data_IF_081074865322
#
_entry.id   IF_081074865322
#
_cell.length_a   1.000
_cell.length_b   1.000
_cell.length_c   1.000
_cell.angle_alpha   90.00
_cell.angle_beta   90.00
_cell.angle_gamma   90.00
#
_symmetry.space_group_name_H-M   'P 1'
#
loop_
_entity.id
_entity.type
_entity.pdbx_description
1 polymer ?
#
# COMPACT_ATOMS: atom_id res chain seq x y z
N UNK A 1 0.06 -16.20 7.20
CA UNK A 1 -0.84 -15.13 5.98
C UNK A 1 0.76 -13.96 5.03
N UNK A 2 0.84 -13.98 4.37
CA UNK A 2 1.85 -13.16 4.21
C UNK A 2 1.26 -11.54 3.61
N UNK A 3 1.87 -10.56 4.07
CA UNK A 3 1.12 -9.25 3.97
C UNK A 3 2.63 -9.19 2.58
N UNK A 4 1.99 -8.85 1.25
CA UNK A 4 2.78 -8.16 0.26
C UNK A 4 2.41 -6.77 -0.24
N UNK A 5 3.86 -6.51 1.00
CA UNK A 5 3.97 -5.14 -0.35
C UNK A 5 4.81 -4.96 -1.71
N UNK A 6 3.57 -5.07 -2.22
CA UNK A 6 4.15 -5.12 -4.15
C UNK A 6 4.54 -4.11 -4.57
N UNK A 7 5.95 -3.50 -4.95
CA UNK A 7 6.28 -2.60 -5.84
C UNK A 7 6.66 -3.02 -6.65
N UNK A 8 5.24 -3.42 -7.15
CA UNK A 8 4.97 -4.00 -8.84
C UNK A 8 4.56 -3.16 -9.56
N UNK A 9 5.87 -2.60 -10.90
CA UNK A 9 6.03 -1.50 -11.69
C UNK A 9 5.10 -2.69 -12.42
N UNK A 10 3.87 -2.49 -13.10
CA UNK A 10 3.09 -3.27 -13.82
C UNK A 10 3.77 -2.30 -15.43
N UNK A 11 4.52 -3.75 -15.92
CA UNK A 11 5.35 -3.13 -17.41
C UNK A 11 4.11 -3.80 -18.36
N UNK A 12 3.44 -3.03 -18.88
CA UNK A 12 3.11 -3.20 -19.88
C UNK A 12 3.54 -1.92 -21.35
N UNK A 13 4.34 -2.21 -21.89
CA UNK A 13 4.68 -1.17 -23.39
C UNK A 13 5.15 -1.99 -24.00
N UNK A 14 4.46 -2.49 -25.04
CA UNK A 14 5.03 -2.79 -26.31
C UNK A 14 5.51 -1.64 -26.84
N UNK A 15 7.17 -1.71 -27.41
CA UNK A 15 7.96 -0.67 -27.57
C UNK A 15 8.41 0.36 -26.78
N UNK A 16 9.54 0.30 -26.07
CA UNK A 16 10.96 1.02 -26.33
C UNK A 16 10.51 2.07 -26.01
N UNK A 17 10.27 3.07 -24.81
CA UNK A 17 11.03 4.06 -24.07
C UNK A 17 10.96 4.00 -22.96
N UNK A 18 12.63 3.65 -22.33
CA UNK A 18 12.32 4.00 -20.33
C UNK A 18 12.77 5.85 -20.71
N UNK A 19 11.66 6.51 -20.78
CA UNK A 19 11.79 7.91 -20.65
C UNK A 19 11.67 7.63 -18.78
N UNK A 20 12.71 8.03 -18.45
CA UNK A 20 12.60 8.47 -17.00
C UNK A 20 11.83 9.74 -16.62
N UNK A 21 10.59 9.28 -16.29
CA UNK A 21 9.61 10.35 -15.90
C UNK A 21 9.63 10.19 -14.40
N UNK A 22 9.51 11.46 -13.60
CA UNK A 22 9.78 11.29 -12.15
C UNK A 22 7.78 11.25 -12.02
N UNK A 23 7.50 9.99 -11.94
CA UNK A 23 6.14 9.62 -11.39
C UNK A 23 5.60 9.04 -10.69
N UNK A 24 4.68 9.89 -9.73
CA UNK A 24 4.49 10.51 -8.83
C UNK A 24 4.23 8.28 -8.23
N UNK A 25 4.90 8.09 -7.36
CA UNK A 25 5.10 6.78 -6.88
C UNK A 25 4.03 6.83 -6.10
N UNK A 26 2.88 5.94 -6.76
CA UNK A 26 1.21 5.24 -6.47
C UNK A 26 2.02 4.43 -4.63
N UNK A 27 1.32 4.88 -3.75
CA UNK A 27 1.28 4.01 -2.45
C UNK A 27 0.29 3.37 -2.68
N UNK A 28 -0.03 1.77 -2.38
CA UNK A 28 -0.62 1.03 -2.67
C UNK A 28 -1.03 -0.14 -1.46
N UNK A 29 -1.52 -0.34 -0.51
CA UNK A 29 -1.65 -1.80 0.28
C UNK A 29 -2.85 -2.36 0.23
N UNK A 30 -2.74 -3.64 0.34
CA UNK A 30 -3.89 -4.38 0.46
C UNK A 30 -4.22 -5.01 1.70
N UNK A 31 -5.65 -5.03 2.37
CA UNK A 31 -6.11 -5.51 3.98
C UNK A 31 -7.02 -6.68 3.18
N UNK A 32 -7.24 -7.63 4.53
CA UNK A 32 -7.89 -8.38 4.07
C UNK A 32 -8.93 -8.47 5.53
N UNK A 33 -10.31 -9.26 5.40
CA UNK A 33 -10.86 -9.07 6.52
C UNK A 33 -11.22 -10.36 7.07
N UNK A 34 -11.88 -10.92 8.02
CA UNK A 34 -12.12 -11.92 8.72
C UNK A 34 -12.88 -12.97 7.87
N UNK A 35 -13.73 -12.63 7.04
CA UNK A 35 -14.64 -12.60 6.14
C UNK A 35 -14.06 -13.31 4.82
N UNK A 36 -12.58 -12.77 4.35
CA UNK A 36 -11.62 -13.19 3.29
C UNK A 36 -11.95 -11.98 2.09
N UNK A 37 -12.65 -11.21 2.52
CA UNK A 37 -13.02 -10.17 1.70
C UNK A 37 -11.22 -9.09 1.72
N UNK A 38 -11.20 -8.27 0.46
CA UNK A 38 -9.64 -7.88 -0.30
C UNK A 38 -10.09 -6.31 -0.37
N UNK A 39 -9.63 -5.37 0.45
CA UNK A 39 -9.88 -3.98 -0.08
C UNK A 39 -8.42 -3.70 -0.19
N UNK A 40 -8.36 -2.69 -1.39
CA UNK A 40 -7.12 -1.64 -1.68
C UNK A 40 -7.30 -0.68 -1.48
N UNK A 41 -6.20 -0.20 -0.74
CA UNK A 41 -5.75 1.17 -0.14
C UNK A 41 -5.05 1.95 -1.08
N UNK A 42 -5.13 2.91 -1.50
CA UNK A 42 -4.50 3.96 -1.73
C UNK A 42 -5.63 5.87 -1.51
N UNK A 43 -4.22 6.78 -1.92
CA UNK A 43 -4.94 7.53 -1.57
C UNK A 43 -5.97 8.47 -2.80
N UNK A 44 -6.16 7.52 -4.07
CA UNK A 44 -6.99 7.89 -5.17
C UNK A 44 -8.29 7.01 -4.99
N UNK A 45 -8.38 5.64 -4.04
CA UNK A 45 -9.69 5.48 -3.68
C UNK A 45 -10.32 5.17 -2.09
N UNK A 46 -9.56 6.52 -1.54
CA UNK A 46 -9.73 6.17 0.13
C UNK A 46 -11.07 6.68 0.52
N UNK A 47 -12.11 7.68 -0.90
CA UNK A 47 -13.16 7.82 -0.19
C UNK A 47 -14.26 6.98 -0.76
N UNK A 48 -14.11 5.96 -1.83
CA UNK A 48 -14.79 4.95 -2.14
C UNK A 48 -14.50 3.34 -1.38
N UNK A 49 -13.86 3.50 -0.45
CA UNK A 49 -13.92 2.57 0.84
C UNK A 49 -15.27 2.67 2.05
N UNK A 50 -15.90 1.08 1.55
CA UNK A 50 -16.99 0.93 2.57
C UNK A 50 -16.56 0.82 3.86
N UNK A 51 -16.27 1.62 4.87
CA UNK A 51 -16.06 1.59 6.30
C UNK A 51 -17.23 0.14 6.59
N UNK A 52 -18.18 0.12 6.65
CA UNK A 52 -19.29 -0.93 7.22
C UNK A 52 -18.63 -2.31 7.01
N UNK A 53 -17.64 -2.36 6.11
CA UNK A 53 -17.23 -3.70 5.96
C UNK A 53 -15.38 -3.88 6.09
N UNK A 54 -15.20 -2.77 6.59
CA UNK A 54 -14.24 -3.32 7.61
C UNK A 54 -14.12 -3.72 8.76
N UNK A 55 -14.05 -5.15 9.22
CA UNK A 55 -13.84 -5.75 10.23
C UNK A 55 -12.50 -5.19 11.42
N UNK A 56 -12.86 -6.01 12.60
CA UNK A 56 -11.77 -6.16 13.76
C UNK A 56 -10.64 -6.17 13.20
N UNK A 57 -10.42 -7.47 12.35
CA UNK A 57 -8.96 -7.66 11.61
C UNK A 57 -8.70 -7.17 10.60
N UNK A 58 -9.31 -6.45 9.76
CA UNK A 58 -9.21 -5.28 9.10
C UNK A 58 -8.50 -3.93 9.79
N UNK A 59 -9.08 -3.74 10.46
CA UNK A 59 -8.71 -2.69 11.27
C UNK A 59 -7.23 -2.88 11.96
N UNK A 60 -7.02 -4.12 12.63
CA UNK A 60 -6.03 -4.57 13.10
C UNK A 60 -4.76 -4.78 12.04
N UNK A 61 -5.50 -5.02 11.20
CA UNK A 61 -4.32 -4.75 9.89
C UNK A 61 -3.66 -3.37 9.70
N UNK A 62 -4.32 -2.70 9.42
CA UNK A 62 -3.75 -0.90 9.15
C UNK A 62 -3.44 -0.52 10.01
N UNK A 63 -3.86 -0.96 11.54
CA UNK A 63 -2.53 -0.15 12.59
C UNK A 63 -1.20 -0.49 12.46
N UNK A 64 -1.27 -2.38 12.03
CA UNK A 64 0.30 -3.31 12.37
C UNK A 64 0.70 -2.51 10.83
N UNK A 65 -0.02 -1.75 9.81
CA UNK A 65 0.60 -1.41 9.01
C UNK A 65 1.40 0.45 8.69
N UNK A 66 0.43 0.90 9.55
CA UNK A 66 0.75 2.07 9.81
C UNK A 66 2.31 2.38 11.07
N UNK A 67 2.08 1.55 12.03
CA UNK A 67 2.95 1.26 12.90
C UNK A 67 4.67 0.91 12.50
N UNK A 68 4.19 -0.35 10.69
CA UNK A 68 5.24 -0.47 10.28
C UNK A 68 5.80 0.63 9.38
N UNK A 69 5.31 1.07 9.03
CA UNK A 69 5.56 2.89 8.07
C UNK A 69 6.14 3.46 9.05
N UNK A 70 5.44 3.96 9.96
CA UNK A 70 6.44 4.37 11.10
C UNK A 70 7.97 4.37 11.44
N UNK A 71 8.05 3.15 11.94
CA UNK A 71 9.02 2.30 12.05
C UNK A 71 10.10 2.28 10.80
N UNK A 72 9.93 2.13 9.91
CA UNK A 72 10.53 2.43 8.61
C UNK A 72 10.99 3.60 8.24
N UNK A 73 10.15 4.91 8.50
CA UNK A 73 10.33 6.44 8.15
C UNK A 73 11.01 6.62 8.78
N UNK A 74 11.03 6.29 10.51
CA UNK A 74 12.09 6.64 11.26
C UNK A 74 13.44 5.89 10.79
N UNK A 75 13.84 4.16 10.39
CA UNK A 75 14.79 4.17 10.23
C UNK A 75 15.42 4.72 9.05
N UNK A 76 14.96 5.34 8.05
CA UNK A 76 15.25 5.89 6.81
C UNK A 76 15.57 7.38 7.21
N UNK A 77 15.19 8.23 8.39
CA UNK A 77 15.34 10.02 8.17
C UNK A 77 17.21 9.35 9.29
N UNK A 78 17.14 8.59 9.73
CA UNK A 78 18.67 8.21 10.37
C UNK A 78 19.70 8.00 9.49
N UNK A 79 19.45 7.16 8.18
CA UNK A 79 20.60 6.86 7.22
C UNK A 79 20.55 8.23 6.61
N UNK A 80 19.65 9.19 6.44
CA UNK A 80 20.22 10.29 5.30
C UNK A 80 21.03 11.52 6.20
N UNK A 81 21.38 11.16 7.51
CA UNK A 81 22.16 12.41 8.59
C UNK A 81 23.93 11.70 8.28
#
# INVERSE_FOLDING_TARGET
>A
MHVFLSNRTTRLASDGEIVGNSQLGIAIATISTSHGQTFTLSDEVKDEIDLEMLDDTALTQMQKLMSLMDYLCSKAKVNSS
#
